data_IF_732709746345
#
_entry.id   IF_732709746345
#
_cell.length_a   1.000
_cell.length_b   1.000
_cell.length_c   1.000
_cell.angle_alpha   90.00
_cell.angle_beta   90.00
_cell.angle_gamma   90.00
#
_symmetry.space_group_name_H-M   'P 1'
#
loop_
_entity.id
_entity.type
_entity.pdbx_description
1 polymer ?
#
# COMPACT_ATOMS: atom_id res chain seq x y z
N UNK A 1 -43.13 15.27 -25.86
CA UNK A 1 -41.69 14.59 -26.26
C UNK A 1 -40.92 15.02 -25.11
N UNK A 2 -40.34 13.69 -24.47
CA UNK A 2 -40.07 13.74 -22.97
C UNK A 2 -38.41 14.05 -23.21
N UNK A 3 -38.13 14.88 -21.93
CA UNK A 3 -36.76 15.28 -21.86
C UNK A 3 -35.74 13.97 -20.93
N UNK A 4 -35.40 13.62 -21.71
CA UNK A 4 -34.87 12.35 -21.24
C UNK A 4 -32.85 12.77 -22.06
N UNK A 5 -32.70 13.63 -21.09
CA UNK A 5 -31.20 14.04 -20.87
C UNK A 5 -30.56 14.82 -19.81
N UNK A 6 -30.51 14.31 -18.92
CA UNK A 6 -29.61 14.61 -17.57
C UNK A 6 -29.98 13.73 -16.48
N UNK A 7 -28.81 12.83 -16.63
CA UNK A 7 -28.18 11.68 -16.12
C UNK A 7 -26.47 10.76 -16.59
N UNK A 8 -25.96 11.82 -17.18
CA UNK A 8 -24.38 11.28 -17.12
C UNK A 8 -24.42 11.19 -16.08
N UNK A 9 -24.05 11.20 -14.54
CA UNK A 9 -23.56 10.72 -13.52
C UNK A 9 -22.23 11.14 -13.44
N UNK A 10 -21.52 12.13 -12.38
CA UNK A 10 -20.22 12.42 -11.76
C UNK A 10 -19.80 10.94 -11.36
N UNK A 11 -19.33 10.12 -12.30
CA UNK A 11 -18.21 8.98 -11.75
C UNK A 11 -17.02 9.34 -11.94
N UNK A 12 -16.15 9.81 -11.99
CA UNK A 12 -14.76 10.57 -12.46
C UNK A 12 -13.95 10.98 -11.54
N UNK A 13 -14.50 10.48 -9.82
CA UNK A 13 -13.19 10.61 -8.80
C UNK A 13 -13.12 9.56 -7.57
N UNK A 14 -13.45 8.03 -8.46
CA UNK A 14 -12.48 6.97 -7.74
C UNK A 14 -11.47 6.47 -8.39
N UNK A 15 -9.98 6.91 -8.09
CA UNK A 15 -8.95 6.09 -8.53
C UNK A 15 -9.13 5.36 -9.58
N UNK A 16 -8.03 4.59 -10.31
CA UNK A 16 -7.66 3.36 -10.98
C UNK A 16 -7.56 2.30 -9.97
N UNK A 17 -8.96 1.53 -10.32
CA UNK A 17 -8.82 0.04 -9.36
C UNK A 17 -7.42 -0.97 -9.57
N UNK A 18 -7.31 -1.23 -8.34
CA UNK A 18 -6.27 -2.77 -8.11
C UNK A 18 -5.91 -3.50 -9.72
N UNK A 19 -4.77 -3.48 -10.51
CA UNK A 19 -4.11 -4.03 -10.97
C UNK A 19 -4.13 -3.44 -12.14
N UNK A 20 -4.99 -1.96 -12.05
CA UNK A 20 -4.34 -0.96 -13.39
C UNK A 20 -2.91 -0.42 -13.21
N UNK A 21 -2.65 -0.54 -14.84
CA UNK A 21 -0.96 0.15 -14.58
C UNK A 21 -1.16 1.82 -14.29
N UNK A 22 -0.39 2.31 -13.41
CA UNK A 22 -0.28 3.40 -12.90
C UNK A 22 1.29 4.05 -12.80
N UNK A 23 1.41 5.52 -12.71
CA UNK A 23 2.40 6.30 -13.15
C UNK A 23 2.40 7.41 -11.89
N UNK A 24 3.32 7.88 -11.23
CA UNK A 24 3.71 8.80 -10.25
C UNK A 24 4.06 9.77 -11.31
N UNK A 25 3.03 11.53 -11.62
CA UNK A 25 3.59 12.23 -11.73
C UNK A 25 3.99 13.33 -10.87
N UNK A 26 4.68 14.28 -11.16
CA UNK A 26 5.36 15.34 -10.74
C UNK A 26 6.60 14.88 -9.38
N UNK A 27 7.45 15.63 -8.74
CA UNK A 27 8.36 15.38 -7.74
C UNK A 27 8.14 15.93 -6.76
N UNK A 28 9.19 15.33 -5.71
CA UNK A 28 9.00 15.69 -3.97
C UNK A 28 7.57 15.56 -3.43
N UNK A 29 7.06 16.53 -2.81
CA UNK A 29 6.03 17.05 -1.93
C UNK A 29 4.85 17.06 -3.01
N UNK A 30 5.02 17.35 -4.25
CA UNK A 30 3.75 17.76 -5.26
C UNK A 30 3.72 15.71 -5.91
N UNK A 31 4.36 15.04 -5.62
CA UNK A 31 3.71 13.67 -6.57
C UNK A 31 2.39 13.21 -6.16
N UNK A 32 1.79 13.06 -6.97
CA UNK A 32 0.68 12.22 -7.22
C UNK A 32 0.43 11.34 -8.44
N UNK A 33 -0.52 10.17 -8.26
CA UNK A 33 -0.69 9.20 -8.76
C UNK A 33 -2.18 9.27 -8.78
N UNK A 34 -2.19 8.45 -10.04
CA UNK A 34 -4.34 8.15 -10.64
C UNK A 34 -4.92 6.79 -9.89
N UNK A 35 -4.14 5.94 -9.18
CA UNK A 35 -5.03 5.09 -8.10
C UNK A 35 -6.12 5.48 -7.24
N UNK A 36 -6.53 4.56 -7.23
CA UNK A 36 -7.59 5.26 -5.54
C UNK A 36 -7.06 4.86 -4.30
N UNK A 37 -5.97 3.98 -4.64
CA UNK A 37 -5.40 3.91 -3.40
C UNK A 37 -3.61 4.01 -2.77
N UNK A 38 -3.08 3.59 -4.03
CA UNK A 38 -1.59 3.60 -3.77
C UNK A 38 -1.02 2.84 -6.01
N UNK A 39 -0.19 3.86 -5.95
CA UNK A 39 0.70 3.40 -6.74
C UNK A 39 2.10 3.16 -6.30
N UNK A 40 2.18 1.49 -7.05
CA UNK A 40 3.37 0.42 -6.26
C UNK A 40 4.72 0.82 -7.34
N UNK A 41 4.78 1.57 -8.10
CA UNK A 41 5.67 2.15 -9.57
C UNK A 41 7.01 1.94 -8.30
N UNK A 42 6.91 2.67 -7.28
CA UNK A 42 8.30 2.74 -6.49
C UNK A 42 8.27 1.72 -5.23
N UNK A 43 7.56 1.23 -5.01
CA UNK A 43 7.68 0.03 -3.92
C UNK A 43 7.73 -1.35 -4.24
N UNK A 44 8.66 -1.38 -3.91
CA UNK A 44 9.04 -3.37 -4.01
C UNK A 44 8.83 -4.39 -3.54
N UNK A 45 8.01 -5.67 -3.92
CA UNK A 45 7.60 -6.32 -3.81
C UNK A 45 9.04 -7.68 -3.70
N UNK A 46 9.22 -8.34 -2.45
CA UNK A 46 9.18 -10.19 -2.67
C UNK A 46 8.33 -11.01 -2.58
N UNK A 47 8.82 -11.81 -4.10
CA UNK A 47 8.13 -12.48 -4.71
C UNK A 47 8.48 -13.75 -3.82
N UNK A 48 7.71 -14.65 -3.86
CA UNK A 48 7.90 -16.38 -3.48
C UNK A 48 8.98 -16.95 -3.62
N UNK A 49 9.70 -16.38 -4.84
CA UNK A 49 10.63 -16.94 -5.50
C UNK A 49 11.90 -16.55 -4.87
N UNK A 50 11.68 -15.81 -4.14
CA UNK A 50 12.97 -14.90 -3.68
C UNK A 50 13.53 -13.87 -4.82
N UNK A 51 12.85 -13.66 -5.87
CA UNK A 51 12.93 -11.96 -6.74
C UNK A 51 12.33 -10.99 -5.89
N UNK A 52 12.67 -10.17 -6.43
CA UNK A 52 11.84 -8.08 -5.89
C UNK A 52 11.81 -7.59 -7.30
N UNK A 53 10.65 -7.27 -7.23
CA UNK A 53 9.79 -6.53 -8.20
C UNK A 53 8.99 -5.37 -8.00
N UNK A 54 9.29 -4.25 -8.69
CA UNK A 54 8.58 -2.90 -8.01
C UNK A 54 7.41 -2.77 -9.59
N UNK A 55 6.20 -3.33 -8.93
CA UNK A 55 5.23 -3.22 -10.05
C UNK A 55 4.80 -1.55 -10.37
N UNK A 56 4.66 -1.63 -11.66
CA UNK A 56 3.98 -0.49 -11.91
C UNK A 56 2.12 -0.55 -12.16
N UNK A 57 1.85 -0.69 -11.08
CA UNK A 57 -0.11 -0.92 -11.01
C UNK A 57 -0.31 -0.03 -9.50
N UNK A 58 -1.79 -0.43 -9.85
CA UNK A 58 -2.15 0.27 -8.62
C UNK A 58 -2.65 -0.82 -7.18
N UNK A 59 -2.57 -0.42 -6.38
CA UNK A 59 -2.67 -0.95 -4.94
C UNK A 59 -4.12 -0.96 -4.63
N UNK A 60 -4.77 -2.01 -4.18
CA UNK A 60 -6.13 -2.25 -3.95
C UNK A 60 -6.72 -2.03 -2.29
N UNK A 61 -7.24 -2.43 -1.75
CA UNK A 61 -7.71 -1.66 -0.29
C UNK A 61 -6.46 -1.63 0.70
N UNK A 62 -6.08 -0.87 1.35
CA UNK A 62 -5.45 -0.82 2.65
C UNK A 62 -5.43 -1.81 3.78
N UNK A 63 -4.71 -1.96 5.11
CA UNK A 63 -4.87 -2.36 5.74
C UNK A 63 -5.48 -4.09 5.62
N UNK A 64 -4.88 -4.42 5.29
CA UNK A 64 -5.45 -6.48 4.75
C UNK A 64 -4.71 -7.00 5.53
N UNK A 65 -5.32 -7.92 6.00
CA UNK A 65 -4.70 -9.63 6.53
C UNK A 65 -4.61 -10.52 5.67
N UNK A 66 -4.01 -11.22 6.31
CA UNK A 66 -4.24 -12.42 5.34
C UNK A 66 -5.58 -13.57 5.48
N UNK A 67 -5.42 -13.60 3.96
CA UNK A 67 -7.09 -14.27 3.46
C UNK A 67 -7.81 -12.91 3.27
N UNK A 68 -7.84 -11.82 4.03
CA UNK A 68 -8.74 -10.94 3.63
C UNK A 68 -9.25 -9.77 2.35
N UNK A 69 -8.35 -10.38 1.57
CA UNK A 69 -8.24 -9.56 0.50
C UNK A 69 -9.42 -10.64 -1.10
N UNK A 70 -9.99 -9.46 -1.62
CA UNK A 70 -11.32 -10.34 -2.52
C UNK A 70 -10.03 -11.30 -3.72
N UNK A 71 -11.03 -11.72 -4.18
CA UNK A 71 -9.52 -13.16 -5.03
C UNK A 71 -9.51 -12.05 -6.57
N UNK A 72 -8.36 -12.92 -6.92
CA UNK A 72 -7.70 -12.42 -7.85
C UNK A 72 -6.11 -11.45 -7.12
N UNK A 73 -6.44 -11.26 -5.53
CA UNK A 73 -5.52 -10.37 -5.14
C UNK A 73 -5.16 -10.77 -3.72
N UNK A 74 -3.79 -10.43 -3.35
CA UNK A 74 -3.25 -11.11 -2.02
C UNK A 74 -3.08 -9.77 -1.11
N UNK A 75 -2.82 -10.14 0.10
CA UNK A 75 -2.49 -9.09 1.09
C UNK A 75 -1.02 -9.01 0.80
N UNK A 76 -0.36 -8.21 0.98
CA UNK A 76 1.39 -8.17 1.16
C UNK A 76 1.80 -6.69 2.11
N UNK A 77 2.29 -7.30 3.23
CA UNK A 77 2.62 -6.03 4.58
C UNK A 77 3.95 -5.84 3.81
N UNK A 78 4.55 -4.70 3.63
CA UNK A 78 6.21 -4.02 3.53
C UNK A 78 6.65 -4.12 4.45
N UNK A 79 7.67 -4.20 4.23
CA UNK A 79 9.16 -4.11 5.48
C UNK A 79 9.06 -2.51 5.83
N UNK A 80 8.46 -1.74 5.81
CA UNK A 80 8.59 -1.00 6.70
C UNK A 80 8.82 -0.61 8.36
N UNK A 81 9.53 -0.03 8.62
CA UNK A 81 10.31 0.13 10.16
C UNK A 81 9.40 1.57 10.60
N UNK A 82 8.72 1.82 10.21
CA UNK A 82 8.28 3.07 10.57
C UNK A 82 6.36 3.26 10.58
N UNK A 83 6.06 2.78 9.65
CA UNK A 83 4.37 2.40 9.90
C UNK A 83 4.36 0.89 8.96
N UNK A 84 2.99 0.17 9.70
CA UNK A 84 2.46 -0.46 9.94
C UNK A 84 1.65 -0.49 8.24
N UNK A 85 2.27 -1.42 7.19
CA UNK A 85 1.59 -1.28 5.46
C UNK A 85 1.84 -2.73 5.26
N UNK A 86 -0.01 -2.55 4.85
CA UNK A 86 -0.08 -3.27 3.99
C UNK A 86 -1.65 -3.29 3.03
N UNK A 87 -0.98 -3.67 1.75
CA UNK A 87 -2.23 -3.89 0.53
C UNK A 87 -2.59 -4.96 -0.08
N UNK A 88 -4.00 -4.91 -0.46
CA UNK A 88 -4.35 -5.89 -1.56
C UNK A 88 -3.70 -5.98 -2.93
N UNK A 89 -2.74 -6.55 -3.10
CA UNK A 89 -1.97 -6.50 -4.71
C UNK A 89 -2.89 -7.65 -5.36
N UNK A 90 -2.28 -7.18 -6.83
CA UNK A 90 -2.75 -8.55 -7.63
C UNK A 90 -2.11 -9.32 -7.71
N UNK A 91 -2.61 -10.80 -7.50
CA UNK A 91 -2.22 -12.25 -7.04
C UNK A 91 -1.04 -12.57 -8.11
N UNK A 92 -0.88 -11.76 -9.38
CA UNK A 92 -0.47 -12.13 -10.50
C UNK A 92 1.04 -11.13 -10.72
N UNK A 93 1.31 -10.35 -9.51
CA UNK A 93 2.29 -9.12 -9.62
C UNK A 93 3.27 -9.94 -9.24
N UNK A 94 3.65 -10.93 -9.13
CA UNK A 94 5.10 -11.43 -9.54
C UNK A 94 5.14 -12.93 -10.90
N UNK A 95 4.04 -11.99 -12.04
CA UNK A 95 4.33 -12.51 -12.96
C UNK A 95 3.23 -13.77 -13.36
N UNK A 96 3.40 -14.80 -12.68
CA UNK A 96 2.24 -16.07 -12.92
C UNK A 96 1.19 -16.15 -11.83
N UNK A 97 0.06 -15.91 -11.55
CA UNK A 97 -1.53 -16.62 -10.84
C UNK A 97 -0.80 -17.53 -9.89
N UNK A 98 -0.63 -16.97 -8.18
CA UNK A 98 -0.38 -18.21 -7.34
C UNK A 98 -1.29 -18.84 -7.04
N UNK A 99 -1.09 -20.27 -6.49
CA UNK A 99 -1.84 -21.11 -5.90
C UNK A 99 -2.82 -20.24 -5.22
N UNK A 100 -3.72 -20.76 -4.41
CA UNK A 100 -4.64 -20.00 -2.82
C UNK A 100 -3.81 -20.39 -1.82
N UNK A 101 -3.28 -21.77 -1.88
CA UNK A 101 -2.20 -22.35 -0.29
C UNK A 101 -0.75 -21.30 -0.81
N UNK A 102 -0.30 -21.08 -2.11
CA UNK A 102 1.04 -20.55 -2.22
C UNK A 102 1.02 -18.93 -2.07
N UNK A 103 -0.40 -18.51 -2.29
CA UNK A 103 -0.82 -16.99 -2.10
C UNK A 103 -0.82 -16.54 -0.36
N UNK A 104 -1.59 -17.66 0.34
CA UNK A 104 -2.05 -17.48 1.61
C UNK A 104 -0.74 -17.94 2.58
N UNK A 105 0.88 -18.32 2.33
CA UNK A 105 1.57 -18.68 2.61
C UNK A 105 2.68 -17.39 2.71
N UNK A 106 2.74 -16.72 1.44
CA UNK A 106 3.16 -15.26 1.12
C UNK A 106 2.79 -14.39 1.55
N UNK A 107 1.16 -14.22 1.94
CA UNK A 107 0.81 -12.92 2.88
C UNK A 107 1.08 -13.39 3.98
N UNK A 108 1.38 -14.73 4.30
CA UNK A 108 1.36 -14.73 6.07
C UNK A 108 3.33 -14.37 5.94
N UNK A 109 4.30 -14.82 5.21
CA UNK A 109 4.96 -14.35 5.09
C UNK A 109 5.73 -13.22 5.15
N UNK A 110 4.84 -12.25 4.24
CA UNK A 110 4.95 -10.95 4.02
C UNK A 110 4.91 -10.55 5.68
N UNK A 111 3.33 -10.91 6.12
CA UNK A 111 3.19 -9.81 7.86
C UNK A 111 4.02 -10.24 8.37
N UNK A 112 4.93 -11.57 8.66
CA UNK A 112 6.09 -11.90 9.55
C UNK A 112 7.25 -11.44 9.25
N UNK A 113 7.27 -11.27 7.77
CA UNK A 113 9.00 -10.40 7.33
C UNK A 113 8.94 -8.86 8.16
N UNK A 114 7.83 -8.43 7.20
CA UNK A 114 7.55 -6.77 8.24
C UNK A 114 7.07 -6.90 9.58
N UNK A 115 6.62 -7.68 10.71
CA UNK A 115 6.83 -7.44 11.54
C UNK A 115 8.07 -7.32 12.44
N UNK A 116 8.70 -8.57 11.69
CA UNK A 116 10.42 -8.66 12.08
C UNK A 116 11.36 -7.76 12.26
N UNK A 117 11.25 -6.90 10.87
CA UNK A 117 11.70 -5.55 10.92
C UNK A 117 11.16 -4.62 11.43
N UNK A 118 10.04 -4.03 12.01
CA UNK A 118 9.51 -3.44 13.30
C UNK A 118 10.09 -3.96 14.29
N UNK A 119 10.20 -4.92 14.87
CA UNK A 119 11.15 -5.63 16.09
C UNK A 119 12.89 -5.12 16.05
N UNK A 120 13.28 -5.23 14.96
CA UNK A 120 14.43 -5.34 14.72
C UNK A 120 14.91 -3.94 14.79
N UNK A 121 14.22 -2.98 14.13
CA UNK A 121 14.11 -1.30 14.47
C UNK A 121 13.46 -0.82 15.84
N UNK A 122 12.86 -1.41 16.37
CA UNK A 122 12.36 -1.00 17.97
C UNK A 122 13.86 -0.95 18.80
N UNK A 123 14.18 -2.36 18.58
CA UNK A 123 15.56 -2.77 19.47
C UNK A 123 16.53 -1.87 19.54
N UNK A 124 16.45 -1.60 18.05
CA UNK A 124 17.95 -0.62 17.55
C UNK A 124 17.75 0.67 18.00
N UNK A 125 16.64 1.14 18.10
CA UNK A 125 16.45 2.51 18.22
C UNK A 125 15.37 2.63 19.70
N UNK A 126 15.56 2.02 20.99
CA UNK A 126 14.29 2.18 21.93
C UNK A 126 14.20 3.42 22.17
N UNK A 127 14.95 4.61 21.92
CA UNK A 127 14.15 6.04 22.14
C UNK A 127 13.30 6.69 21.05
N UNK A 128 13.45 6.04 19.92
CA UNK A 128 12.86 6.39 18.69
C UNK A 128 11.51 5.81 18.53
N UNK A 129 11.21 4.76 19.17
CA UNK A 129 9.68 3.19 19.49
C UNK A 129 8.49 4.14 20.28
N UNK A 130 9.26 5.41 20.59
CA UNK A 130 7.79 6.10 21.20
C UNK A 130 7.38 7.28 19.62
N UNK A 131 6.31 6.03 18.96
CA UNK A 131 4.99 7.22 18.79
C UNK A 131 5.08 9.08 18.74
N UNK A 132 5.83 9.81 18.04
CA UNK A 132 6.10 11.06 17.67
C UNK A 132 4.53 11.91 18.16
N UNK A 133 4.58 11.91 19.66
CA UNK A 133 3.49 12.97 20.42
C UNK A 133 4.40 14.07 19.98
N UNK A 134 4.37 14.96 19.45
CA UNK A 134 4.42 16.46 19.32
C UNK A 134 4.85 16.93 20.59
N UNK A 135 5.86 17.10 21.07
CA UNK A 135 5.57 17.80 22.81
C UNK A 135 5.05 19.56 22.30
N UNK A 136 3.85 19.70 22.57
CA UNK A 136 3.48 20.94 22.34
C UNK A 136 4.70 22.13 22.86
N UNK A 137 5.02 22.59 21.53
CA UNK A 137 5.80 23.31 22.45
C UNK A 137 4.96 24.84 22.32
N UNK A 138 5.08 25.44 23.83
CA UNK A 138 4.12 27.05 24.26
C UNK A 138 4.69 27.76 23.35
N UNK A 139 4.40 28.41 22.66
CA UNK A 139 4.56 29.44 21.56
C UNK A 139 4.34 30.45 22.64
N UNK A 140 5.68 31.42 22.98
CA UNK A 140 6.17 32.20 23.78
C UNK A 140 5.87 33.21 22.42
N UNK A 141 4.91 34.52 22.72
CA UNK A 141 4.88 35.26 21.85
C UNK A 141 5.21 36.61 23.26
N UNK A 142 6.14 37.21 23.05
CA UNK A 142 6.33 38.61 23.57
C UNK A 142 7.21 39.79 22.77
N UNK A 143 6.78 40.77 22.12
CA UNK A 143 7.58 42.16 22.35
C UNK A 143 7.13 42.68 24.11
#
# INVERSE_FOLDING_TARGET
MASLMLCMLLLAACGKPAGSPCSISGSGFTASHDCATKCLSRWAVNCPDGSRVTPGVCAGRKDCNPGSCPDGQACYAFDDPFEERSYCLPDNVCGAPMSADARLRWERDSAGAAAAKRAEWAAKFPQRSGTVTAPAEPLKFEP
#
